data_IF_408362053768
#
_entry.id   IF_408362053768
#
_cell.length_a   1.000
_cell.length_b   1.000
_cell.length_c   1.000
_cell.angle_alpha   90.00
_cell.angle_beta   90.00
_cell.angle_gamma   90.00
#
_symmetry.space_group_name_H-M   'P 1'
#
loop_
_entity.id
_entity.type
_entity.pdbx_description
1 polymer ?
#
# COMPACT_ATOMS: atom_id res chain seq x y z
N UNK A 1 -46.84 38.26 -14.99
CA UNK A 1 -46.17 37.61 -15.50
C UNK A 1 -46.07 36.31 -15.27
N UNK A 2 -46.81 35.46 -15.98
CA UNK A 2 -47.00 34.08 -15.67
C UNK A 2 -46.06 33.16 -15.77
N UNK A 3 -45.35 32.22 -14.95
CA UNK A 3 -43.97 31.16 -15.18
C UNK A 3 -44.45 30.34 -16.56
N UNK A 4 -44.08 29.94 -17.59
CA UNK A 4 -44.89 28.55 -18.33
C UNK A 4 -44.73 27.40 -17.77
N UNK A 5 -45.68 26.95 -17.91
CA UNK A 5 -45.81 25.23 -17.10
C UNK A 5 -45.12 24.79 -17.96
N UNK A 6 -43.85 23.90 -17.28
CA UNK A 6 -43.38 22.90 -17.81
C UNK A 6 -43.89 21.83 -18.62
N UNK A 7 -43.65 21.53 -19.62
CA UNK A 7 -44.37 20.38 -20.69
C UNK A 7 -43.53 19.27 -19.91
N UNK A 8 -44.09 18.27 -18.82
CA UNK A 8 -43.57 17.05 -18.89
C UNK A 8 -44.02 16.52 -20.40
N UNK A 9 -42.27 16.17 -20.50
CA UNK A 9 -41.95 15.19 -21.82
C UNK A 9 -42.57 13.75 -21.34
N UNK A 10 -43.68 13.21 -22.68
CA UNK A 10 -44.38 12.15 -23.09
C UNK A 10 -42.98 11.35 -22.95
N UNK A 11 -42.37 10.79 -22.15
CA UNK A 11 -41.35 9.82 -22.02
C UNK A 11 -41.60 8.65 -21.81
N UNK A 12 -42.86 8.71 -20.90
CA UNK A 12 -43.07 7.48 -20.44
C UNK A 12 -44.36 6.50 -20.57
N UNK A 13 -44.79 6.97 -21.95
CA UNK A 13 -46.03 6.09 -22.69
C UNK A 13 -45.52 5.11 -23.46
N UNK A 14 -44.48 5.65 -24.16
CA UNK A 14 -44.12 4.65 -25.06
C UNK A 14 -42.78 3.70 -24.90
N UNK A 15 -42.89 3.33 -23.25
CA UNK A 15 -42.11 2.41 -22.82
C UNK A 15 -43.00 1.48 -22.57
N UNK A 16 -44.19 1.75 -22.54
CA UNK A 16 -45.39 0.50 -21.84
C UNK A 16 -45.59 -0.73 -22.82
N UNK A 17 -44.79 -0.24 -23.62
CA UNK A 17 -44.86 -2.29 -24.88
C UNK A 17 -43.45 -2.43 -24.73
N UNK A 18 -43.17 -3.29 -24.05
CA UNK A 18 -41.87 -4.34 -23.94
C UNK A 18 -41.61 -4.71 -25.35
N UNK A 19 -40.59 -4.13 -26.82
CA UNK A 19 -40.32 -4.93 -27.42
C UNK A 19 -41.10 -6.59 -28.26
N UNK A 20 -41.64 -6.92 -28.85
CA UNK A 20 -41.95 -8.51 -28.70
C UNK A 20 -40.87 -9.47 -29.12
N UNK A 21 -39.23 -8.96 -29.29
CA UNK A 21 -38.21 -9.58 -29.78
C UNK A 21 -37.52 -9.96 -28.33
N UNK A 22 -38.06 -9.03 -27.17
CA UNK A 22 -37.77 -8.70 -26.11
C UNK A 22 -38.01 -9.54 -25.22
N UNK A 23 -39.76 -10.09 -25.37
CA UNK A 23 -40.51 -10.89 -24.77
C UNK A 23 -40.77 -12.38 -24.86
N UNK A 24 -39.82 -12.68 -26.70
CA UNK A 24 -40.31 -14.18 -26.92
C UNK A 24 -38.96 -14.42 -26.44
N UNK A 25 -37.84 -14.62 -25.97
CA UNK A 25 -36.76 -15.51 -25.54
C UNK A 25 -36.56 -16.15 -23.91
N UNK A 26 -37.79 -16.99 -23.76
CA UNK A 26 -37.80 -17.39 -22.56
C UNK A 26 -36.34 -18.05 -22.44
N UNK A 27 -35.21 -16.91 -21.92
CA UNK A 27 -33.89 -17.85 -21.79
C UNK A 27 -34.42 -19.12 -20.72
N UNK A 28 -33.69 -19.86 -21.32
CA UNK A 28 -33.99 -21.35 -20.49
C UNK A 28 -32.97 -21.24 -19.48
N UNK A 29 -32.38 -20.10 -18.88
CA UNK A 29 -31.58 -20.30 -18.00
C UNK A 29 -31.31 -18.92 -16.88
N UNK A 30 -32.54 -18.35 -16.65
CA UNK A 30 -32.01 -17.37 -16.44
C UNK A 30 -31.93 -17.22 -15.08
N UNK A 31 -32.70 -18.30 -14.10
CA UNK A 31 -31.94 -18.84 -12.65
C UNK A 31 -30.82 -18.88 -12.41
N UNK A 32 -29.96 -19.39 -13.22
CA UNK A 32 -28.15 -19.65 -12.86
C UNK A 32 -27.50 -17.79 -13.20
N UNK A 33 -27.95 -16.99 -14.05
CA UNK A 33 -27.51 -15.89 -14.19
C UNK A 33 -28.00 -15.05 -13.01
N UNK A 34 -29.05 -15.35 -12.51
CA UNK A 34 -29.77 -14.86 -11.23
C UNK A 34 -29.47 -15.79 -9.72
N UNK A 35 -28.25 -16.55 -9.62
CA UNK A 35 -28.03 -17.44 -8.63
C UNK A 35 -27.20 -16.87 -7.32
N UNK A 36 -26.78 -15.49 -8.03
CA UNK A 36 -25.94 -14.46 -7.02
C UNK A 36 -27.44 -14.36 -5.55
N UNK A 37 -26.11 -13.85 -4.78
CA UNK A 37 -27.23 -13.43 -3.55
C UNK A 37 -27.81 -11.94 -4.19
N UNK A 38 -29.53 -11.69 -3.84
CA UNK A 38 -30.08 -10.13 -4.13
C UNK A 38 -29.34 -8.93 -3.65
N UNK A 39 -29.10 -8.08 -4.01
CA UNK A 39 -28.18 -6.76 -3.61
C UNK A 39 -29.66 -5.89 -2.37
N UNK A 40 -29.40 -5.88 -1.25
CA UNK A 40 -30.30 -5.40 -0.62
C UNK A 40 -29.93 -4.32 0.17
N UNK A 41 -29.60 -2.92 -0.58
CA UNK A 41 -29.01 -1.71 0.16
C UNK A 41 -29.26 -1.50 1.28
N UNK A 42 -28.27 -1.27 2.17
CA UNK A 42 -28.15 -0.82 3.74
C UNK A 42 -27.72 0.82 3.75
N UNK A 43 -28.40 1.56 4.49
CA UNK A 43 -27.78 2.82 5.31
C UNK A 43 -26.17 2.67 5.93
N UNK A 44 -25.65 3.37 6.18
CA UNK A 44 -24.71 3.81 7.06
C UNK A 44 -25.18 4.36 8.34
N UNK A 45 -25.02 3.78 9.52
CA UNK A 45 -25.32 4.38 10.81
C UNK A 45 -24.11 5.34 11.44
N UNK A 46 -22.80 5.18 10.91
CA UNK A 46 -21.60 5.52 11.71
C UNK A 46 -21.11 4.85 12.54
N UNK A 47 -21.50 3.58 13.27
CA UNK A 47 -21.14 2.21 13.72
C UNK A 47 -20.68 1.74 13.66
N UNK A 48 -20.29 1.13 12.51
CA UNK A 48 -19.89 -0.20 11.29
C UNK A 48 -18.59 -0.45 11.58
N UNK A 49 -18.25 -1.49 11.98
CA UNK A 49 -16.92 -1.44 11.72
C UNK A 49 -16.01 -1.70 10.37
N UNK A 50 -15.31 -1.31 10.08
CA UNK A 50 -14.62 -1.43 8.32
C UNK A 50 -14.95 -2.95 8.33
N UNK A 51 -14.74 -4.13 9.01
CA UNK A 51 -14.80 -5.19 8.02
C UNK A 51 -16.25 -5.44 7.63
N UNK A 52 -17.24 -4.79 8.80
CA UNK A 52 -18.89 -4.95 8.37
C UNK A 52 -19.21 -3.86 6.97
N UNK A 53 -18.34 -3.07 7.04
CA UNK A 53 -18.61 -1.88 5.27
C UNK A 53 -18.42 -2.99 4.68
N UNK A 54 -17.27 -3.20 4.25
CA UNK A 54 -16.51 -4.36 3.74
C UNK A 54 -17.23 -5.81 3.23
N UNK A 55 -18.35 -6.38 4.37
CA UNK A 55 -18.43 -7.68 3.87
C UNK A 55 -20.19 -7.16 3.57
N UNK A 56 -20.72 -5.98 4.17
CA UNK A 56 -22.62 -5.77 3.83
C UNK A 56 -22.70 -4.50 2.82
N UNK A 57 -21.58 -3.54 2.40
CA UNK A 57 -22.01 -2.58 1.65
C UNK A 57 -21.09 -2.45 0.04
N UNK A 58 -19.87 -3.15 0.38
CA UNK A 58 -18.90 -3.66 -1.24
C UNK A 58 -19.56 -4.44 -1.64
N UNK A 59 -20.94 -4.44 -2.34
CA UNK A 59 -21.96 -5.92 -3.19
C UNK A 59 -21.52 -6.12 -4.44
N UNK A 60 -21.11 -4.79 -4.81
CA UNK A 60 -21.06 -5.10 -6.47
C UNK A 60 -19.63 -3.99 -7.20
N UNK A 61 -19.58 -4.27 -8.47
CA UNK A 61 -18.57 -3.35 -9.27
C UNK A 61 -16.67 -3.48 -8.40
N UNK A 62 -15.89 -2.31 -8.60
CA UNK A 62 -14.86 -2.69 -8.00
C UNK A 62 -14.56 -2.98 -6.15
N UNK A 63 -15.73 -2.41 -5.54
CA UNK A 63 -16.00 -2.27 -4.21
C UNK A 63 -16.13 -4.55 -3.63
N UNK A 64 -16.65 -4.79 -4.47
CA UNK A 64 -16.92 -6.49 -4.35
C UNK A 64 -15.50 -6.75 -4.79
N UNK A 65 -15.14 -6.73 -6.14
CA UNK A 65 -13.70 -7.08 -5.99
C UNK A 65 -12.73 -7.42 -5.13
N UNK A 66 -12.79 -6.16 -4.31
CA UNK A 66 -12.02 -5.71 -2.97
C UNK A 66 -12.28 -6.17 -1.93
N UNK A 67 -13.53 -6.70 -1.53
CA UNK A 67 -14.18 -7.63 -0.52
C UNK A 67 -13.66 -8.97 -0.70
N UNK A 68 -13.73 -9.29 -2.38
CA UNK A 68 -13.31 -10.82 -2.67
C UNK A 68 -11.93 -10.87 -2.75
N UNK A 69 -11.10 -10.05 -2.62
CA UNK A 69 -9.75 -10.13 -2.57
C UNK A 69 -9.65 -10.45 -0.53
N UNK A 70 -10.01 -9.29 0.15
CA UNK A 70 -10.31 -9.28 1.63
C UNK A 70 -10.60 -10.70 2.07
N UNK A 71 -11.37 -11.23 1.35
CA UNK A 71 -11.81 -13.04 1.67
C UNK A 71 -10.67 -13.57 1.35
N UNK A 72 -10.74 -13.45 0.34
CA UNK A 72 -9.46 -14.78 -0.49
C UNK A 72 -8.46 -14.51 0.52
N UNK A 73 -7.69 -13.25 0.96
CA UNK A 73 -6.47 -13.02 1.93
C UNK A 73 -6.86 -13.93 3.15
N UNK A 74 -8.20 -13.43 3.44
CA UNK A 74 -8.52 -14.21 5.01
C UNK A 74 -8.78 -15.52 5.42
N UNK A 75 -8.96 -16.04 4.02
CA UNK A 75 -9.49 -17.49 4.40
C UNK A 75 -9.12 -18.47 3.27
N UNK A 76 -7.90 -17.90 2.57
CA UNK A 76 -6.99 -18.53 1.90
C UNK A 76 -5.41 -18.79 1.89
N UNK A 77 -5.16 -17.64 2.08
CA UNK A 77 -4.02 -17.37 1.86
C UNK A 77 -3.44 -17.34 3.78
N UNK A 78 -4.23 -16.98 4.77
CA UNK A 78 -3.74 -17.52 5.81
C UNK A 78 -3.86 -18.75 6.52
N UNK A 79 -3.89 -19.62 5.27
CA UNK A 79 -4.13 -20.95 5.78
C UNK A 79 -2.14 -21.31 6.09
N UNK A 80 -2.22 -22.69 7.27
CA UNK A 80 -0.54 -22.61 8.24
C UNK A 80 -0.04 -23.25 6.61
N UNK A 81 -0.09 -23.98 5.78
CA UNK A 81 0.51 -24.60 4.60
C UNK A 81 0.57 -23.32 3.27
N UNK A 82 0.34 -22.64 3.42
CA UNK A 82 0.44 -21.40 2.46
C UNK A 82 1.79 -20.23 2.47
N UNK A 83 2.94 -19.97 1.75
CA UNK A 83 3.31 -19.15 1.75
C UNK A 83 2.97 -17.81 1.29
N UNK A 84 3.58 -16.83 2.37
CA UNK A 84 2.59 -15.26 1.35
C UNK A 84 3.86 -14.60 1.11
N UNK A 85 4.00 -14.23 -0.41
CA UNK A 85 4.99 -13.11 -0.74
C UNK A 85 4.43 -12.05 -0.79
N UNK A 86 5.47 -10.74 -0.85
CA UNK A 86 4.68 -9.35 -0.87
C UNK A 86 5.30 -8.70 -1.85
N UNK A 87 4.77 -8.02 -2.75
CA UNK A 87 5.47 -6.97 -3.55
C UNK A 87 5.56 -5.56 -3.15
N UNK A 88 6.49 -5.10 -3.42
CA UNK A 88 6.25 -3.35 -2.68
C UNK A 88 7.00 -2.71 -3.96
N UNK A 89 5.74 -2.27 -4.47
CA UNK A 89 6.61 -1.23 -5.90
C UNK A 89 6.75 0.46 -5.55
N UNK A 90 7.59 1.57 -6.31
CA UNK A 90 6.95 2.75 -5.88
C UNK A 90 8.35 2.85 -4.61
N UNK A 91 7.58 3.88 -4.11
CA UNK A 91 8.40 4.44 -3.20
C UNK A 91 6.93 4.73 -1.91
N UNK A 92 6.38 3.85 -1.42
CA UNK A 92 5.17 3.85 -0.03
C UNK A 92 5.23 4.40 1.26
N UNK A 93 7.05 3.81 1.35
CA UNK A 93 7.75 4.07 2.87
C UNK A 93 7.83 5.48 3.58
N UNK A 94 8.28 6.46 2.40
CA UNK A 94 7.85 7.99 2.77
C UNK A 94 6.37 8.40 3.42
N UNK A 95 5.52 8.17 2.93
CA UNK A 95 4.19 7.92 3.12
C UNK A 95 4.06 7.48 4.98
N UNK A 96 4.79 6.97 5.38
CA UNK A 96 4.72 5.88 6.46
C UNK A 96 4.01 4.52 5.88
N UNK A 97 3.44 4.39 4.88
CA UNK A 97 2.36 3.14 4.86
C UNK A 97 3.44 2.05 5.31
N UNK A 98 4.70 1.45 5.25
CA UNK A 98 5.98 0.78 5.64
C UNK A 98 5.59 0.53 7.19
N UNK A 99 5.33 1.64 7.93
CA UNK A 99 5.17 1.03 9.40
C UNK A 99 3.67 0.61 9.86
N UNK A 100 2.64 1.53 9.12
CA UNK A 100 1.71 2.00 9.16
C UNK A 100 0.95 0.25 8.75
N UNK A 101 1.35 -0.31 8.14
CA UNK A 101 0.47 -0.98 7.17
C UNK A 101 1.60 -2.44 7.29
N UNK A 102 2.79 -2.22 6.52
CA UNK A 102 3.38 -3.79 6.40
C UNK A 102 4.12 -4.02 7.81
N UNK A 103 4.77 -3.39 8.26
CA UNK A 103 5.03 -3.87 9.71
C UNK A 103 3.96 -4.46 10.58
N UNK A 104 3.08 -4.50 10.27
CA UNK A 104 2.10 -4.95 11.10
C UNK A 104 1.94 -5.95 10.74
N UNK A 105 1.44 -6.46 9.31
CA UNK A 105 1.77 -7.70 9.00
C UNK A 105 2.90 -8.85 8.76
N UNK A 106 4.07 -8.45 8.76
CA UNK A 106 4.86 -8.89 9.11
C UNK A 106 4.91 -9.06 10.82
N UNK A 107 4.84 -8.52 11.55
CA UNK A 107 4.49 -8.61 12.83
C UNK A 107 3.38 -9.54 13.47
N UNK A 108 2.69 -9.93 12.37
CA UNK A 108 1.41 -10.71 12.73
C UNK A 108 1.66 -12.30 11.97
N UNK A 109 2.94 -12.61 11.31
CA UNK A 109 3.15 -13.42 11.00
C UNK A 109 2.37 -14.05 9.03
N UNK A 110 1.77 -12.95 8.99
CA UNK A 110 0.87 -12.55 7.31
C UNK A 110 1.95 -12.50 6.58
N UNK A 111 3.31 -12.70 6.34
CA UNK A 111 4.40 -12.31 5.29
C UNK A 111 5.95 -13.00 5.33
N UNK A 112 5.63 -14.14 4.12
CA UNK A 112 6.99 -15.07 4.12
C UNK A 112 8.20 -14.56 3.69
N UNK A 113 8.23 -13.43 2.75
CA UNK A 113 9.09 -12.99 2.23
C UNK A 113 8.57 -11.76 1.40
N UNK A 114 9.35 -10.80 1.32
CA UNK A 114 9.41 -9.31 0.82
C UNK A 114 10.15 -9.13 -0.39
N UNK A 115 9.69 -8.87 -2.08
CA UNK A 115 10.44 -8.24 -3.03
C UNK A 115 10.01 -6.74 -2.83
N UNK A 116 11.25 -5.73 -3.01
CA UNK A 116 10.44 -4.48 -2.56
C UNK A 116 11.96 -3.53 -3.80
N UNK A 117 11.49 -2.23 -3.99
CA UNK A 117 11.96 -1.73 -4.68
C UNK A 117 12.87 -1.10 -3.63
N UNK A 118 14.17 -0.87 -3.82
CA UNK A 118 15.18 -0.32 -3.51
C UNK A 118 15.05 1.41 -2.53
N UNK A 119 14.02 2.09 -3.16
CA UNK A 119 13.35 3.15 -2.75
C UNK A 119 12.69 2.88 -1.40
N UNK A 120 11.80 1.90 -1.52
CA UNK A 120 11.06 1.40 -0.37
C UNK A 120 12.06 1.55 0.81
N UNK A 121 13.16 0.37 1.05
CA UNK A 121 13.69 0.38 1.73
C UNK A 121 15.34 1.02 2.16
N UNK A 122 15.09 2.19 1.34
CA UNK A 122 16.06 3.26 1.47
C UNK A 122 15.25 4.24 2.22
N UNK A 123 14.15 4.96 1.89
CA UNK A 123 12.85 5.92 2.61
C UNK A 123 12.82 5.39 4.37
N UNK A 124 12.53 3.38 4.01
CA UNK A 124 12.52 3.06 5.43
C UNK A 124 13.09 3.24 6.43
N UNK A 125 14.58 3.28 6.15
CA UNK A 125 16.03 3.51 6.95
C UNK A 125 15.85 5.28 7.98
N UNK A 126 15.11 5.90 6.77
CA UNK A 126 15.05 7.52 7.47
C UNK A 126 13.93 7.39 8.71
N UNK A 127 13.24 6.86 8.93
CA UNK A 127 12.41 6.23 10.34
C UNK A 127 12.51 5.82 11.39
N UNK A 128 13.66 4.79 10.87
CA UNK A 128 14.58 4.17 11.81
C UNK A 128 15.42 4.83 12.54
N UNK A 129 16.57 5.56 11.67
CA UNK A 129 16.96 6.78 12.06
C UNK A 129 16.39 7.85 12.40
N UNK A 130 14.86 8.20 12.89
CA UNK A 130 14.44 9.37 13.28
C UNK A 130 14.28 10.23 12.44
N UNK A 131 14.87 10.24 11.31
CA UNK A 131 14.48 11.57 10.26
C UNK A 131 13.68 12.00 10.18
N UNK A 132 13.55 13.70 10.56
CA UNK A 132 12.42 14.44 9.38
C UNK A 132 11.91 13.17 8.00
N UNK A 133 10.50 13.44 8.17
CA UNK A 133 9.91 13.16 6.77
C UNK A 133 8.17 14.27 7.11
N UNK A 134 7.96 14.92 5.93
CA UNK A 134 6.89 15.97 6.24
C UNK A 134 5.89 15.64 5.28
N UNK A 135 4.66 16.10 5.74
CA UNK A 135 3.83 16.10 4.42
C UNK A 135 3.69 17.51 4.19
N UNK A 136 3.95 17.52 2.64
CA UNK A 136 4.08 19.17 2.21
C UNK A 136 2.77 19.97 0.97
N UNK A 137 3.18 20.03 -0.47
CA UNK A 137 2.79 20.20 -1.43
C UNK A 137 3.20 19.60 -2.68
N UNK A 138 2.02 19.09 -3.38
CA UNK A 138 2.69 19.13 -5.20
C UNK A 138 2.94 20.23 -5.71
N UNK A 139 2.37 21.25 -4.97
CA UNK A 139 2.43 22.61 -5.77
C UNK A 139 3.88 23.06 -5.14
N UNK A 140 4.27 22.99 -4.13
CA UNK A 140 5.84 23.92 -4.09
C UNK A 140 6.54 23.80 -5.27
N UNK A 141 6.91 24.87 -5.88
CA UNK A 141 8.21 25.22 -6.80
C UNK A 141 9.91 24.44 -6.35
N UNK A 142 9.98 23.74 -7.54
CA UNK A 142 11.14 22.72 -6.96
C UNK A 142 12.92 23.48 -7.08
N UNK A 143 12.88 24.55 -7.23
CA UNK A 143 13.96 25.54 -7.61
C UNK A 143 14.17 26.14 -6.01
N UNK A 144 12.49 26.57 -5.59
CA UNK A 144 12.58 27.16 -4.35
C UNK A 144 12.86 26.08 -3.24
N UNK A 145 12.06 24.53 -3.35
CA UNK A 145 12.81 23.54 -1.95
C UNK A 145 14.40 23.71 -2.50
N UNK A 146 15.54 23.55 -3.95
CA UNK A 146 16.16 22.97 -3.80
C UNK A 146 17.56 24.04 -3.15
N UNK A 147 16.88 25.45 -3.14
CA UNK A 147 17.14 26.25 -2.56
C UNK A 147 17.54 26.31 -0.65
N UNK A 148 16.45 25.59 -0.34
CA UNK A 148 16.35 25.51 1.27
C UNK A 148 16.60 24.31 1.89
N UNK A 149 17.39 23.59 1.04
CA UNK A 149 17.71 22.69 0.97
C UNK A 149 16.73 21.39 1.12
N UNK A 150 15.87 21.40 0.33
CA UNK A 150 14.16 20.43 0.74
C UNK A 150 14.28 19.48 -0.53
N UNK A 151 14.17 18.00 -0.56
CA UNK A 151 13.75 17.74 -1.60
C UNK A 151 12.09 17.19 -1.69
N UNK A 152 11.42 16.99 -2.59
CA UNK A 152 10.10 16.15 -2.43
C UNK A 152 9.86 14.89 -3.69
N UNK A 153 9.22 13.87 -2.55
CA UNK A 153 8.63 12.81 -3.26
C UNK A 153 6.89 13.18 -3.33
N UNK A 154 6.03 13.62 -4.51
CA UNK A 154 5.41 14.46 -4.46
C UNK A 154 4.76 15.23 -4.11
N UNK A 155 3.91 14.84 -2.66
CA UNK A 155 3.46 15.74 -1.98
C UNK A 155 4.36 15.68 -0.31
N UNK A 156 5.52 14.77 -0.01
CA UNK A 156 6.24 14.52 1.02
C UNK A 156 7.30 14.96 0.85
N UNK A 157 7.94 16.05 1.99
CA UNK A 157 8.85 16.78 2.00
C UNK A 157 10.03 16.47 2.54
N UNK A 158 11.14 15.93 2.33
CA UNK A 158 12.69 15.75 3.32
C UNK A 158 13.54 16.70 2.32
N UNK A 159 14.61 16.89 4.15
CA UNK A 159 15.74 17.05 4.06
C UNK A 159 16.80 16.57 3.37
N UNK A 160 17.48 17.72 2.20
CA UNK A 160 18.33 16.81 1.40
C UNK A 160 19.87 16.78 2.34
N UNK A 161 20.12 17.62 2.72
CA UNK A 161 21.40 17.61 3.75
C UNK A 161 21.12 16.39 5.19
N UNK A 162 20.37 16.69 5.88
CA UNK A 162 20.04 16.37 7.20
C UNK A 162 19.41 15.03 7.08
N UNK A 163 18.73 14.86 5.72
CA UNK A 163 18.12 13.30 6.22
C UNK A 163 18.89 12.33 5.21
N UNK A 164 18.79 12.81 4.01
CA UNK A 164 19.11 11.82 2.52
C UNK A 164 20.71 11.77 2.64
N UNK A 165 21.31 13.30 2.14
CA UNK A 165 23.05 12.93 2.30
C UNK A 165 23.11 12.33 3.80
N UNK A 166 22.88 12.53 4.89
CA UNK A 166 23.04 11.47 6.05
C UNK A 166 22.85 10.12 6.60
N UNK A 167 21.68 9.99 6.06
CA UNK A 167 21.27 8.34 5.84
C UNK A 167 22.43 7.42 4.89
N UNK A 168 23.02 8.70 3.49
CA UNK A 168 23.97 7.81 2.46
C UNK A 168 25.20 8.13 3.25
N UNK A 169 25.72 8.98 4.27
CA UNK A 169 26.80 8.85 4.82
C UNK A 169 26.74 7.61 6.03
N UNK A 170 25.70 7.65 6.42
CA UNK A 170 25.71 6.17 7.84
C UNK A 170 25.90 4.91 6.65
N UNK A 171 25.26 5.03 5.95
CA UNK A 171 25.33 3.49 5.07
C UNK A 171 26.40 3.33 4.21
N UNK A 172 27.21 4.17 4.11
CA UNK A 172 29.05 4.28 3.73
C UNK A 172 29.56 3.57 4.81
N UNK A 173 29.56 4.05 6.42
CA UNK A 173 29.82 3.77 7.53
C UNK A 173 29.88 2.64 8.15
N UNK A 174 28.17 1.53 7.20
CA UNK A 174 28.24 0.66 8.06
C UNK A 174 28.12 -0.43 6.76
N UNK A 175 28.50 -0.40 5.72
CA UNK A 175 28.55 -0.99 4.56
C UNK A 175 30.58 -1.20 4.47
N UNK A 176 31.48 -0.13 5.11
CA UNK A 176 32.47 -0.75 5.02
C UNK A 176 32.66 -1.78 6.36
N UNK A 177 31.93 -2.13 7.07
CA UNK A 177 32.04 -2.97 8.05
C UNK A 177 32.33 -4.68 7.78
N UNK A 178 33.50 -5.17 8.29
CA UNK A 178 33.68 -6.71 7.95
C UNK A 178 32.69 -7.46 7.08
N UNK A 179 31.15 -7.50 7.98
CA UNK A 179 30.37 -8.35 7.63
C UNK A 179 30.05 -8.34 5.77
N UNK A 180 29.90 -7.14 5.51
CA UNK A 180 29.90 -6.24 4.56
C UNK A 180 30.37 -6.46 3.77
N UNK A 181 32.16 -6.72 3.17
CA UNK A 181 32.79 -7.26 2.75
C UNK A 181 32.80 -8.44 2.28
N UNK A 182 31.91 -8.82 1.46
CA UNK A 182 31.77 -10.26 0.99
C UNK A 182 30.70 -10.45 -0.68
N UNK A 183 31.19 -11.43 -1.03
CA UNK A 183 29.57 -11.66 -2.04
C UNK A 183 28.59 -12.26 -1.03
N UNK A 184 27.37 -11.43 -1.34
CA UNK A 184 26.08 -11.82 -1.12
C UNK A 184 25.12 -11.15 -1.83
N UNK A 185 23.61 -12.10 -1.67
CA UNK A 185 22.28 -11.65 -2.03
C UNK A 185 21.96 -10.60 -1.85
N UNK A 186 20.91 -9.84 -2.05
CA UNK A 186 20.28 -8.77 -1.56
C UNK A 186 19.46 -9.03 -0.27
N UNK A 187 18.83 -10.43 -0.50
CA UNK A 187 18.24 -10.39 1.19
C UNK A 187 19.36 -10.68 2.49
N UNK A 188 20.39 -11.27 2.16
CA UNK A 188 21.43 -11.10 3.19
C UNK A 188 22.05 -9.56 3.59
N UNK A 189 21.87 -8.84 2.30
CA UNK A 189 22.14 -7.30 2.24
C UNK A 189 21.08 -6.70 3.46
N UNK A 190 20.03 -6.92 3.32
CA UNK A 190 19.11 -6.24 3.99
C UNK A 190 18.71 -7.01 4.83
N UNK A 191 18.89 -8.33 5.55
CA UNK A 191 19.22 -8.84 7.09
C UNK A 191 19.80 -8.19 7.46
N UNK A 192 21.29 -7.68 7.11
CA UNK A 192 22.30 -7.09 7.96
C UNK A 192 21.93 -5.49 8.15
N UNK A 193 21.48 -4.93 7.05
CA UNK A 193 20.52 -3.79 7.26
C UNK A 193 19.52 -3.33 8.19
N UNK A 194 19.03 -4.30 8.35
CA UNK A 194 17.81 -4.66 9.16
C UNK A 194 18.35 -4.50 10.18
N UNK A 195 19.13 -5.43 10.91
CA UNK A 195 19.85 -5.56 12.31
C UNK A 195 20.49 -4.24 12.54
N UNK A 196 21.17 -2.97 11.83
CA UNK A 196 21.16 -1.77 12.00
C UNK A 196 19.83 -0.69 12.28
N UNK A 197 18.99 -1.20 11.67
CA UNK A 197 17.54 -0.60 11.45
C UNK A 197 17.12 -1.04 13.46
N UNK A 198 17.65 -1.72 13.44
CA UNK A 198 17.03 -2.81 15.05
C UNK A 198 17.44 -1.33 16.14
N UNK A 199 18.54 -2.00 15.94
CA UNK A 199 19.72 -0.81 16.86
C UNK A 199 19.39 0.79 16.91
N UNK A 200 19.08 1.17 15.40
CA UNK A 200 18.82 2.96 14.88
C UNK A 200 17.60 3.02 16.12
N UNK A 201 16.51 2.33 15.71
CA UNK A 201 15.41 1.94 16.37
C UNK A 201 15.14 2.42 17.66
N UNK A 202 16.22 1.25 18.60
CA UNK A 202 16.87 1.24 20.05
C UNK A 202 16.98 2.36 20.49
N UNK A 203 17.90 3.46 20.03
CA UNK A 203 18.83 4.53 20.12
C UNK A 203 17.83 5.38 20.13
N UNK A 204 16.93 5.88 19.40
CA UNK A 204 16.06 6.30 19.24
C UNK A 204 14.59 6.56 20.27
N UNK A 205 14.71 5.32 21.14
CA UNK A 205 13.64 5.02 21.66
C UNK A 205 12.04 4.79 20.82
N UNK A 206 12.04 4.23 19.30
CA UNK A 206 11.19 3.57 18.66
C UNK A 206 11.00 2.32 18.39
N UNK A 207 10.09 1.68 18.24
CA UNK A 207 10.07 0.55 17.37
C UNK A 207 9.22 0.08 16.44
N UNK A 208 9.08 -0.79 15.60
CA UNK A 208 8.08 -1.13 15.06
C UNK A 208 7.73 -0.25 13.61
N UNK A 209 8.52 1.24 13.40
CA UNK A 209 8.60 2.08 12.66
C UNK A 209 9.22 1.60 11.15
N UNK A 210 10.31 0.68 11.27
CA UNK A 210 10.87 0.45 10.09
C UNK A 210 10.52 -1.25 9.78
N UNK A 211 10.23 -1.25 8.28
CA UNK A 211 9.95 -2.48 7.34
C UNK A 211 10.96 -3.23 7.51
N UNK A 212 12.76 -3.31 7.22
CA UNK A 212 13.75 -3.65 7.65
C UNK A 212 13.90 -4.20 8.73
N UNK A 213 13.43 -3.36 10.05
CA UNK A 213 13.74 -3.53 11.50
C UNK A 213 12.55 -4.98 11.89
N UNK A 214 11.73 -4.93 11.20
CA UNK A 214 10.59 -5.68 11.73
C UNK A 214 11.03 -7.11 10.73
N UNK A 215 11.09 -7.02 9.78
CA UNK A 215 11.56 -8.25 8.66
C UNK A 215 13.15 -8.91 9.38
N UNK A 216 13.66 -8.16 9.87
CA UNK A 216 14.96 -8.31 10.56
C UNK A 216 14.57 -9.83 11.97
N UNK A 217 13.46 -8.74 12.96
CA UNK A 217 12.94 -9.44 14.04
C UNK A 217 12.66 -10.87 13.18
N UNK A 218 11.60 -10.89 12.48
CA UNK A 218 10.62 -11.79 12.36
C UNK A 218 11.27 -12.77 11.12
N UNK A 219 12.53 -12.85 10.62
CA UNK A 219 13.20 -13.83 9.71
C UNK A 219 12.54 -13.63 7.97
N UNK A 220 12.15 -12.67 8.35
CA UNK A 220 11.35 -12.50 6.74
C UNK A 220 12.55 -11.71 5.66
N UNK A 221 12.93 -12.61 4.72
CA UNK A 221 13.83 -12.21 3.62
C UNK A 221 13.13 -11.13 2.96
N UNK A 222 13.87 -9.70 2.75
CA UNK A 222 13.58 -8.24 2.09
C UNK A 222 14.32 -8.43 0.39
N UNK A 223 13.88 -8.81 -0.79
CA UNK A 223 14.87 -8.73 -2.00
C UNK A 223 14.48 -7.45 -2.26
N UNK A 224 15.56 -6.88 -3.24
CA UNK A 224 15.83 -6.14 -4.15
C UNK A 224 15.67 -6.97 -5.84
N UNK A 225 14.67 -6.02 -6.34
CA UNK A 225 15.11 -6.70 -7.81
C UNK A 225 16.70 -6.10 -8.70
N UNK A 226 16.98 -4.85 -8.33
CA UNK A 226 17.65 -3.90 -8.50
C UNK A 226 18.48 -3.55 -7.71
N UNK A 227 19.87 -3.39 -7.33
CA UNK A 227 20.50 -3.03 -5.88
C UNK A 227 20.58 -1.44 -6.40
N UNK A 228 20.71 -1.26 -7.98
CA UNK A 228 20.98 0.10 -8.41
C UNK A 228 19.45 1.28 -8.52
N UNK A 229 18.45 0.37 -7.59
CA UNK A 229 16.92 0.93 -8.03
C UNK A 229 16.74 1.94 -6.57
N UNK A 230 17.89 2.53 -5.71
CA UNK A 230 18.12 2.92 -4.64
C UNK A 230 19.32 3.59 -4.64
N UNK A 231 20.02 4.59 -3.69
CA UNK A 231 21.00 4.74 -3.38
C UNK A 231 22.47 3.43 -2.29
N UNK A 232 21.49 2.55 -2.17
CA UNK A 232 21.86 1.46 -1.31
C UNK A 232 22.73 0.83 -1.95
N UNK A 233 22.41 0.75 -3.61
CA UNK A 233 23.06 -0.16 -4.71
C UNK A 233 24.13 0.70 -5.30
N UNK A 234 24.59 2.14 -5.04
CA UNK A 234 25.43 3.06 -5.72
C UNK A 234 26.65 3.55 -4.43
#
# INVERSE_FOLDING_TARGET
MAKPKKQHRRYREDLTETPDWLMKKKCPHKANYMSGKRILPKGLTGKEKLPQIVDDIFLAYNSARLKEGCQLFRDKMLEPDVTIGMTLSGALTPAGLGCSCVVPLINAGFVDWIVATGANLYHDMHFALNYPVHVGSFKFDDTDLRENDLVRIYDVIIPDSDALMATDEILRDILIQPEFQKEMGTAELHYLLGKYCVEWERKNGLRNVSVLAAAYRAGVPCYTSSPGDSTIGM
#
